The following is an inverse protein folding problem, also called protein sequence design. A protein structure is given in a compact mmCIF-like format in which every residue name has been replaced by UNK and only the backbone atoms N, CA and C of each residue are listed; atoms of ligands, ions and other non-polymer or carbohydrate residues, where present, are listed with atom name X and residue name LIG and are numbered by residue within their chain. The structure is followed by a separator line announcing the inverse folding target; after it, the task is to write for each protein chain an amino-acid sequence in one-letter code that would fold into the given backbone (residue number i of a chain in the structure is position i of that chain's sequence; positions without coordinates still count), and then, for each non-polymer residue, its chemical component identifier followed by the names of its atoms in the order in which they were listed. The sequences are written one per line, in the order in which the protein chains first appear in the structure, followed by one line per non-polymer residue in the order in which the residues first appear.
data_IF_322500932671
#
_entry.id   IF_322500932671
#
_cell.length_a   1.000
_cell.length_b   1.000
_cell.length_c   1.000
_cell.angle_alpha   90.00
_cell.angle_beta   90.00
_cell.angle_gamma   90.00
#
_symmetry.space_group_name_H-M   'P 1'
#
loop_
_entity.id
_entity.type
_entity.pdbx_description
1 polymer ?
#
# COMPACT_ATOMS: atom_id res chain seq x y z
N UNK A 1 15.92 9.29 -30.19
CA UNK A 1 16.41 9.51 -29.13
C UNK A 1 14.88 9.98 -28.42
N UNK A 2 15.49 9.29 -27.14
CA UNK A 2 14.14 9.13 -25.80
C UNK A 2 13.66 10.73 -25.55
N UNK A 3 12.90 10.76 -25.28
CA UNK A 3 11.72 11.63 -24.84
C UNK A 3 12.74 12.22 -23.76
N UNK A 4 12.98 13.82 -23.33
CA UNK A 4 13.80 14.15 -22.48
C UNK A 4 12.53 13.92 -21.35
N UNK A 5 12.90 13.87 -19.94
CA UNK A 5 11.91 14.01 -19.33
C UNK A 5 12.07 15.51 -17.97
N UNK A 6 11.13 15.89 -18.17
CA UNK A 6 10.52 17.34 -17.23
C UNK A 6 11.08 17.67 -15.81
N UNK A 7 11.68 16.86 -15.22
CA UNK A 7 12.07 16.37 -13.68
C UNK A 7 12.80 15.61 -13.24
N UNK A 8 14.20 16.20 -12.54
CA UNK A 8 14.50 15.36 -11.83
C UNK A 8 14.51 14.27 -11.15
N UNK A 9 13.53 14.23 -10.17
CA UNK A 9 12.86 13.42 -9.33
C UNK A 9 11.40 13.26 -9.52
N UNK A 10 11.24 12.22 -8.81
CA UNK A 10 9.63 11.59 -9.28
C UNK A 10 9.15 10.60 -7.82
N UNK A 11 8.24 10.75 -7.25
CA UNK A 11 8.07 10.48 -5.83
C UNK A 11 7.09 8.74 -6.82
N UNK A 12 7.53 7.59 -6.42
CA UNK A 12 7.36 6.49 -6.96
C UNK A 12 6.32 5.73 -5.61
N UNK A 13 4.95 5.58 -5.96
CA UNK A 13 3.69 4.90 -4.55
C UNK A 13 2.65 5.33 -5.28
N UNK A 14 1.85 4.54 -4.33
CA UNK A 14 0.25 4.32 -4.74
C UNK A 14 -0.49 5.67 -5.09
N UNK A 15 0.29 6.58 -4.37
CA UNK A 15 -0.99 8.16 -4.67
C UNK A 15 -2.06 7.97 -3.49
N UNK A 16 -2.34 7.32 -2.94
CA UNK A 16 -2.96 7.31 -1.66
C UNK A 16 -2.58 6.31 0.11
N UNK A 17 -3.07 7.02 0.96
CA UNK A 17 -2.79 6.28 1.74
C UNK A 17 -3.35 4.84 2.01
N UNK A 18 -3.82 4.29 2.82
CA UNK A 18 -3.79 2.78 2.97
C UNK A 18 -3.80 2.57 4.62
N UNK A 19 -5.55 2.26 5.31
CA UNK A 19 -4.96 1.38 7.20
C UNK A 19 -5.00 0.46 7.10
N UNK A 20 -4.40 0.37 7.94
CA UNK A 20 -4.35 -1.76 8.49
C UNK A 20 -5.90 -2.07 8.56
N UNK A 21 -6.59 -1.70 8.76
CA UNK A 21 -8.22 -2.31 8.86
C UNK A 21 -8.32 -2.43 7.14
N UNK A 22 -8.25 -1.82 6.02
CA UNK A 22 -8.26 -2.30 5.02
C UNK A 22 -7.34 -3.04 4.78
N UNK A 23 -6.12 -3.15 4.87
CA UNK A 23 -4.76 -4.52 4.47
C UNK A 23 -5.45 -5.42 4.92
N UNK A 24 -6.20 -5.65 5.78
CA UNK A 24 -6.35 -6.75 6.89
C UNK A 24 -8.25 -7.46 6.24
N UNK A 25 -8.46 -6.37 5.75
CA UNK A 25 -10.34 -6.24 5.07
C UNK A 25 -9.58 -7.32 4.12
N UNK A 26 -8.41 -6.85 3.04
CA UNK A 26 -8.26 -7.40 1.79
C UNK A 26 -7.78 -9.35 2.10
N UNK A 27 -6.66 -8.97 3.17
CA UNK A 27 -6.25 -10.23 3.60
C UNK A 27 -7.50 -11.72 3.95
N UNK A 28 -8.35 -10.85 4.61
CA UNK A 28 -9.76 -12.38 4.92
C UNK A 28 -10.47 -12.76 3.51
N UNK A 29 -10.00 -11.84 2.22
CA UNK A 29 -10.48 -12.47 0.98
C UNK A 29 -10.04 -13.49 0.77
N UNK A 30 -8.47 -13.70 0.93
CA UNK A 30 -7.63 -15.12 0.26
C UNK A 30 -7.69 -15.71 1.52
N UNK A 31 -7.78 -15.40 2.71
CA UNK A 31 -7.43 -16.52 4.23
C UNK A 31 -8.94 -16.32 5.28
N UNK A 32 -9.75 -16.66 4.74
CA UNK A 32 -11.06 -16.45 5.55
C UNK A 32 -11.10 -16.60 7.24
N UNK A 33 -10.19 -17.46 7.64
CA UNK A 33 -9.78 -17.94 8.83
C UNK A 33 -9.06 -16.82 9.75
N UNK A 34 -8.75 -15.54 8.92
CA UNK A 34 -7.59 -14.51 9.61
C UNK A 34 -8.80 -13.87 10.66
N UNK A 35 -7.95 -14.18 11.67
CA UNK A 35 -8.41 -13.16 13.19
C UNK A 35 -7.55 -11.99 13.14
N UNK A 36 -8.25 -10.88 13.51
CA UNK A 36 -7.67 -9.71 13.85
C UNK A 36 -8.44 -9.00 15.15
N UNK A 37 -8.00 -8.82 15.95
CA UNK A 37 -8.66 -7.93 17.26
C UNK A 37 -8.00 -6.61 17.31
N UNK A 38 -8.70 -5.66 17.76
CA UNK A 38 -8.96 -4.39 18.41
C UNK A 38 -9.14 -4.22 19.69
N UNK A 39 -7.48 -4.05 20.80
CA UNK A 39 -7.54 -4.00 22.16
C UNK A 39 -7.02 -2.82 22.61
N UNK A 40 -7.61 -2.76 23.90
CA UNK A 40 -6.18 -1.66 24.47
C UNK A 40 -4.51 -1.91 24.38
N UNK A 41 -4.40 -0.85 24.28
CA UNK A 41 -2.87 -1.08 23.79
C UNK A 41 -1.85 -2.17 24.71
N UNK A 42 -2.09 -1.91 26.05
CA UNK A 42 -1.38 -2.46 26.68
C UNK A 42 -1.47 -4.13 26.50
N UNK A 43 -2.50 -4.62 25.74
CA UNK A 43 -2.51 -5.79 24.71
C UNK A 43 -2.63 -6.23 23.53
N UNK A 44 -1.70 -5.12 23.02
CA UNK A 44 -2.01 -4.99 21.28
C UNK A 44 -0.19 -4.96 20.93
N UNK A 45 -0.37 -6.06 19.83
CA UNK A 45 0.97 -6.35 19.50
C UNK A 45 1.23 -5.66 18.25
N UNK A 46 0.55 -4.63 17.81
CA UNK A 46 0.60 -3.43 16.92
C UNK A 46 0.01 -2.12 17.42
N UNK A 47 0.76 -1.29 17.55
CA UNK A 47 0.69 0.02 18.31
C UNK A 47 0.38 1.01 16.86
N UNK A 48 -0.96 1.37 16.29
CA UNK A 48 -0.45 2.77 15.75
C UNK A 48 -1.34 4.49 16.13
N UNK A 49 -0.65 5.54 15.69
CA UNK A 49 -1.10 6.79 16.25
C UNK A 49 -1.94 6.53 14.89
N UNK A 50 -3.15 6.80 15.11
CA UNK A 50 -4.57 7.08 14.07
C UNK A 50 -4.56 8.58 13.19
N UNK A 51 -3.17 9.18 14.09
CA UNK A 51 -3.92 10.74 13.69
C UNK A 51 -2.86 10.70 12.88
N UNK A 52 -1.53 10.10 12.58
CA UNK A 52 -0.51 9.99 11.40
C UNK A 52 -0.84 9.85 10.34
N UNK A 53 -1.02 10.42 9.68
CA UNK A 53 -1.87 10.58 8.62
C UNK A 53 -0.94 11.12 7.13
N UNK A 54 -0.11 12.17 7.78
CA UNK A 54 0.70 12.95 6.81
C UNK A 54 2.37 12.80 6.60
N UNK A 55 3.14 13.55 5.78
CA UNK A 55 4.28 13.08 6.02
C UNK A 55 4.83 11.77 5.39
N UNK A 56 6.06 10.86 6.28
CA UNK A 56 5.88 9.55 6.11
C UNK A 56 5.30 8.73 5.79
N UNK A 57 3.83 8.66 6.37
CA UNK A 57 2.62 7.95 6.47
C UNK A 57 1.71 8.51 5.48
N UNK A 58 2.03 9.39 4.76
CA UNK A 58 0.98 9.91 3.83
C UNK A 58 0.84 9.40 2.51
N UNK A 59 0.14 9.79 1.82
CA UNK A 59 0.03 9.75 0.16
C UNK A 59 1.20 10.87 -0.42
N UNK A 60 2.04 10.23 -1.07
CA UNK A 60 2.74 10.65 -1.92
C UNK A 60 2.28 11.56 -3.48
N UNK A 61 2.37 12.74 -3.19
CA UNK A 61 2.14 13.41 -4.60
C UNK A 61 2.75 12.72 -6.02
N UNK A 62 2.35 11.70 -6.56
CA UNK A 62 2.62 11.09 -7.76
C UNK A 62 2.37 11.81 -9.44
N UNK A 63 1.76 13.08 -9.27
CA UNK A 63 1.63 13.51 -11.02
C UNK A 63 2.71 13.62 -11.54
N UNK A 64 3.50 13.91 -11.20
CA UNK A 64 4.88 13.93 -11.99
C UNK A 64 5.07 12.71 -12.75
N UNK A 65 5.17 11.57 -12.19
CA UNK A 65 5.66 10.49 -13.06
C UNK A 65 4.22 10.00 -13.44
N UNK A 66 2.83 10.55 -13.38
CA UNK A 66 1.85 9.84 -14.29
C UNK A 66 1.65 11.31 -15.41
N UNK A 67 2.01 12.08 -15.18
CA UNK A 67 2.36 13.36 -16.10
C UNK A 67 2.79 12.97 -17.53
N UNK A 68 4.24 12.41 -16.97
CA UNK A 68 5.66 12.76 -17.78
C UNK A 68 5.85 11.27 -18.44
N UNK A 69 5.43 10.41 -18.24
CA UNK A 69 5.51 8.31 -18.58
C UNK A 69 4.61 7.80 -18.56
N UNK A 70 3.27 8.46 -18.25
CA UNK A 70 1.50 7.44 -18.42
C UNK A 70 1.79 6.07 -17.32
N UNK A 71 2.98 6.08 -16.78
CA UNK A 71 3.05 5.30 -15.33
C UNK A 71 1.95 5.20 -14.47
N UNK A 72 1.52 4.67 -13.69
CA UNK A 72 -0.01 4.11 -12.84
C UNK A 72 0.55 3.29 -12.00
N UNK A 73 0.51 3.56 -10.65
CA UNK A 73 0.83 2.64 -9.60
C UNK A 73 -0.43 1.23 -9.71
N UNK A 74 -0.53 0.00 -9.74
CA UNK A 74 -1.60 -1.02 -9.85
C UNK A 74 -2.80 -0.64 -8.06
N UNK A 75 -3.56 -0.96 -8.67
CA UNK A 75 -4.64 -0.78 -7.43
C UNK A 75 -3.66 -1.43 -6.20
N UNK A 76 -4.31 -0.62 -4.68
CA UNK A 76 -3.45 -1.50 -4.05
C UNK A 76 -3.91 -2.69 -3.27
N UNK A 77 -4.91 -3.07 -3.30
CA UNK A 77 -6.05 -4.87 -3.07
C UNK A 77 -5.30 -5.58 -4.05
N UNK A 78 -5.68 -5.21 -5.30
CA UNK A 78 -4.63 -5.94 -6.96
C UNK A 78 -3.37 -6.37 -6.73
N UNK A 79 -2.57 -5.43 -6.12
CA UNK A 79 -1.05 -5.47 -6.00
C UNK A 79 -1.15 -6.51 -4.50
N UNK A 80 -1.78 -6.15 -3.93
CA UNK A 80 -1.25 -6.93 -2.46
C UNK A 80 -2.39 -8.46 -2.49
N UNK A 81 -3.16 -8.61 -3.06
CA UNK A 81 -3.69 -10.32 -3.45
C UNK A 81 -2.74 -10.56 -4.71
N UNK A 82 -2.22 -10.15 -5.50
CA UNK A 82 -1.07 -10.81 -6.10
C UNK A 82 -0.07 -11.44 -5.14
N UNK A 83 0.34 -10.69 -4.70
CA UNK A 83 1.43 -10.63 -3.55
C UNK A 83 1.24 -12.21 -2.86
N UNK A 84 0.21 -12.10 -2.24
CA UNK A 84 -0.27 -13.81 -1.40
C UNK A 84 -0.47 -14.82 -1.95
N UNK A 85 -0.85 -14.54 -3.40
CA UNK A 85 -1.03 -15.66 -4.63
C UNK A 85 0.51 -16.01 -4.49
N UNK A 86 1.14 -15.09 -4.85
CA UNK A 86 2.70 -15.73 -5.02
C UNK A 86 3.51 -16.25 -3.93
N UNK A 87 2.91 -15.87 -2.68
CA UNK A 87 3.73 -16.60 -1.29
C UNK A 87 3.23 -17.84 -1.65
N UNK A 88 1.93 -17.94 -1.95
CA UNK A 88 0.74 -19.25 -1.83
C UNK A 88 1.71 -20.21 -2.25
N UNK A 89 1.80 -19.53 -3.44
CA UNK A 89 2.52 -20.58 -4.96
C UNK A 89 3.93 -21.09 -4.77
N UNK A 90 4.69 -20.37 -3.79
CA UNK A 90 6.11 -20.43 -4.00
C UNK A 90 7.11 -20.97 -2.38
N UNK A 91 6.45 -20.39 -1.46
CA UNK A 91 6.76 -20.22 0.15
C UNK A 91 6.11 -22.09 1.09
N UNK A 92 5.50 -22.74 0.33
CA UNK A 92 5.02 -23.91 1.50
C UNK A 92 6.33 -24.99 1.94
#
# INVERSE_FOLDING_TARGET
DAPGLNYRHYNIGSGSSQTIGEIIGWARERVPGLKAEVTPGEDTNIVQDVTLKGGMWGAYDIARIMRDTEWRPRPGKEAFHAYMDWIAANEN
#
